data_IF_167025349989
#
_entry.id   IF_167025349989
#
_cell.length_a   1.000
_cell.length_b   1.000
_cell.length_c   1.000
_cell.angle_alpha   90.00
_cell.angle_beta   90.00
_cell.angle_gamma   90.00
#
_symmetry.space_group_name_H-M   'P 1'
#
loop_
_entity.id
_entity.type
_entity.pdbx_description
1 polymer ?
#
# COMPACT_ATOMS: atom_id res chain seq x y z
N UNK A 1 -11.16 10.31 3.39
CA UNK A 1 -10.84 11.53 3.64
C UNK A 1 -12.22 12.03 2.53
N UNK A 2 -13.50 13.06 2.79
CA UNK A 2 -14.36 12.85 2.32
C UNK A 2 -14.77 14.91 1.51
N UNK A 3 -13.33 14.68 -0.13
CA UNK A 3 -13.35 15.86 -0.05
C UNK A 3 -14.71 15.92 -1.57
N UNK A 4 -15.06 17.49 -0.97
CA UNK A 4 -16.53 17.82 -2.21
C UNK A 4 -15.99 17.43 -3.72
N UNK A 5 -14.66 18.11 -4.25
CA UNK A 5 -14.12 17.65 -5.18
C UNK A 5 -14.10 16.16 -5.46
N UNK A 6 -14.34 15.56 -6.00
CA UNK A 6 -14.25 14.10 -6.42
C UNK A 6 -12.73 13.57 -7.16
N UNK A 7 -12.02 14.62 -7.65
CA UNK A 7 -10.61 14.31 -8.01
C UNK A 7 -9.47 15.35 -6.90
N UNK A 8 -9.48 15.34 -5.45
CA UNK A 8 -8.96 15.81 -4.42
C UNK A 8 -8.87 14.78 -3.73
N UNK A 9 -9.03 12.79 -4.43
CA UNK A 9 -8.59 11.94 -3.61
C UNK A 9 -7.12 11.55 -3.41
N UNK A 10 -6.45 11.08 -2.49
CA UNK A 10 -5.81 10.90 -2.07
C UNK A 10 -4.66 9.79 -3.21
N UNK A 11 -4.06 9.52 -3.58
CA UNK A 11 -3.05 8.75 -3.95
C UNK A 11 -2.56 7.83 -3.75
N UNK A 12 -1.80 8.12 -3.14
CA UNK A 12 -1.36 7.19 -1.98
C UNK A 12 -1.04 7.84 -0.88
N UNK A 13 -0.68 6.79 -0.01
CA UNK A 13 -0.02 6.89 1.36
C UNK A 13 1.24 5.69 1.67
N UNK A 14 2.13 6.85 2.25
CA UNK A 14 3.47 5.95 2.94
C UNK A 14 4.10 6.55 4.08
N UNK A 15 3.04 5.21 4.90
CA UNK A 15 3.74 5.45 6.37
C UNK A 15 5.24 4.35 6.72
N UNK A 16 5.84 5.16 7.44
CA UNK A 16 7.16 4.17 8.01
C UNK A 16 7.26 4.24 9.44
N UNK A 17 7.11 2.92 9.83
CA UNK A 17 6.86 2.99 11.61
C UNK A 17 8.51 3.60 12.09
N UNK A 18 9.67 2.95 11.81
CA UNK A 18 10.90 3.09 11.96
C UNK A 18 11.25 4.27 12.60
N UNK A 19 10.71 5.00 12.51
CA UNK A 19 10.81 6.57 13.25
C UNK A 19 9.64 6.58 14.66
N UNK A 20 8.58 5.78 14.81
CA UNK A 20 7.96 5.51 15.60
C UNK A 20 7.99 4.29 16.77
N UNK A 21 7.08 3.58 16.85
CA UNK A 21 7.00 2.08 17.53
C UNK A 21 7.95 1.35 17.11
N UNK A 22 7.64 1.01 15.55
CA UNK A 22 8.79 0.73 14.73
C UNK A 22 9.77 -0.04 15.04
N UNK A 23 10.89 0.96 15.10
CA UNK A 23 12.31 0.94 15.70
C UNK A 23 13.07 0.57 14.68
N UNK A 24 13.96 1.13 14.37
CA UNK A 24 15.16 0.83 13.08
C UNK A 24 15.05 -0.80 12.41
N UNK A 25 14.74 -0.96 11.21
CA UNK A 25 14.46 -1.82 10.38
C UNK A 25 12.79 -2.63 9.70
N UNK A 26 11.91 -1.70 10.86
CA UNK A 26 10.91 -1.91 10.48
C UNK A 26 10.57 -1.77 8.93
N UNK A 27 9.18 -2.65 8.31
CA UNK A 27 9.15 -2.62 7.32
C UNK A 27 7.78 -1.46 7.11
N UNK A 28 7.94 -0.92 5.75
CA UNK A 28 7.18 0.24 5.27
C UNK A 28 5.94 -0.19 5.06
N UNK A 29 4.69 0.71 5.43
CA UNK A 29 3.11 0.70 4.67
C UNK A 29 3.31 1.36 3.51
N UNK A 30 2.72 1.23 1.81
CA UNK A 30 2.28 2.01 1.31
C UNK A 30 0.93 1.19 0.73
N UNK A 31 0.20 2.51 1.37
CA UNK A 31 -1.50 2.32 0.66
C UNK A 31 -1.80 3.20 -0.63
N UNK A 32 -2.35 2.65 -1.70
CA UNK A 32 -2.39 3.27 -2.73
C UNK A 32 -4.21 2.80 -3.42
N UNK A 33 -4.52 3.91 -4.24
CA UNK A 33 -5.96 4.05 -4.21
C UNK A 33 -6.09 3.17 -6.09
N UNK A 34 -6.55 1.82 -5.62
CA UNK A 34 -6.74 0.81 -6.55
C UNK A 34 -7.44 1.36 -8.35
N UNK A 35 -7.55 2.44 -8.33
CA UNK A 35 -7.78 3.12 -9.42
C UNK A 35 -6.37 3.37 -10.63
N UNK A 36 -5.56 3.80 -9.30
CA UNK A 36 -4.17 3.66 -10.23
C UNK A 36 -3.17 2.34 -10.74
N UNK A 37 -3.81 1.51 -9.84
CA UNK A 37 -3.58 0.03 -10.42
C UNK A 37 -4.18 -0.75 -11.57
N UNK A 38 -3.32 -0.18 -12.70
CA UNK A 38 -3.81 -0.99 -13.92
C UNK A 38 -3.20 -2.22 -14.10
N UNK A 39 -2.00 -2.67 -13.62
CA UNK A 39 -1.42 -3.93 -14.02
C UNK A 39 -1.18 -5.04 -13.18
N UNK A 40 -1.67 -6.03 -13.62
CA UNK A 40 -2.31 -7.44 -13.18
C UNK A 40 -0.69 -8.30 -12.81
N UNK A 41 0.28 -7.63 -13.20
CA UNK A 41 1.64 -7.97 -12.36
C UNK A 41 2.25 -6.68 -12.06
N UNK A 42 3.25 -6.84 -11.20
CA UNK A 42 3.89 -5.69 -10.40
C UNK A 42 5.45 -5.47 -11.65
N UNK A 43 5.92 -5.19 -12.34
CA UNK A 43 6.69 -4.45 -13.18
C UNK A 43 8.51 -4.98 -12.25
N UNK A 44 8.51 -4.65 -11.14
CA UNK A 44 9.56 -5.37 -10.82
C UNK A 44 9.23 -6.03 -9.00
N UNK A 45 8.56 -7.41 -8.85
CA UNK A 45 8.50 -8.17 -7.52
C UNK A 45 9.60 -8.07 -6.82
N UNK A 46 10.01 -7.19 -5.37
CA UNK A 46 10.68 -7.47 -5.10
C UNK A 46 10.62 -8.55 -4.07
N UNK A 47 12.28 -9.51 -4.43
CA UNK A 47 12.46 -10.84 -3.67
C UNK A 47 12.06 -10.96 -2.40
N UNK A 48 11.06 -10.53 -1.64
CA UNK A 48 9.97 -10.89 -0.51
C UNK A 48 9.23 -11.61 -0.74
N UNK A 49 8.32 -12.37 0.18
CA UNK A 49 7.08 -12.95 0.30
C UNK A 49 6.10 -12.50 -0.24
N UNK A 50 5.49 -11.80 -1.89
CA UNK A 50 4.34 -11.18 -1.72
C UNK A 50 3.20 -12.40 -1.78
N UNK A 51 2.24 -12.10 -0.42
CA UNK A 51 1.18 -12.45 0.25
C UNK A 51 0.20 -12.13 -0.05
N UNK A 52 -0.34 -12.10 -1.23
CA UNK A 52 -1.34 -11.72 -1.28
C UNK A 52 -2.74 -12.15 -0.65
N UNK A 53 -3.28 -11.74 0.03
CA UNK A 53 -4.54 -11.66 1.39
C UNK A 53 -5.31 -11.10 0.60
N UNK A 54 -6.69 -11.73 0.50
CA UNK A 54 -8.04 -11.01 0.41
C UNK A 54 -8.68 -11.39 1.69
N UNK A 55 -10.24 -10.69 1.63
CA UNK A 55 -10.33 -10.20 2.85
C UNK A 55 -11.45 -11.52 3.50
N UNK A 56 -11.19 -12.97 2.27
CA UNK A 56 -12.15 -14.43 2.92
C UNK A 56 -10.92 -15.23 3.31
N UNK A 57 -9.67 -14.58 3.59
CA UNK A 57 -8.85 -15.63 4.07
C UNK A 57 -8.11 -16.20 3.09
N UNK A 58 -8.04 -15.83 2.04
CA UNK A 58 -7.42 -17.32 1.07
C UNK A 58 -5.81 -16.07 0.35
N UNK A 59 -4.70 -16.73 0.67
CA UNK A 59 -3.58 -16.28 0.15
C UNK A 59 -3.09 -17.54 -1.05
#
# INVERSE_FOLDING_TARGET
>A
MHPQNADEYLDAITFSPHKFLGGPGSSGVLVFNKKLYKNLVPDNPGGGTVSYTNPWGRS
#
